data_IF_304798336181
#
_entry.id   IF_304798336181
#
_cell.length_a   1.000
_cell.length_b   1.000
_cell.length_c   1.000
_cell.angle_alpha   90.00
_cell.angle_beta   90.00
_cell.angle_gamma   90.00
#
_symmetry.space_group_name_H-M   'P 1'
#
loop_
_entity.id
_entity.type
_entity.pdbx_description
1 polymer ?
#
# COMPACT_ATOMS: atom_id res chain seq x y z
N UNK A 1 -18.01 -52.14 -96.33
CA UNK A 1 -18.09 -52.47 -94.39
C UNK A 1 -17.22 -52.91 -94.10
N UNK A 2 -16.53 -52.25 -93.08
CA UNK A 2 -17.27 -50.97 -91.81
C UNK A 2 -16.86 -51.43 -90.73
N UNK A 3 -16.43 -50.42 -89.35
CA UNK A 3 -15.39 -50.30 -88.31
C UNK A 3 -14.34 -51.16 -87.97
N UNK A 4 -13.26 -50.93 -87.52
CA UNK A 4 -12.53 -51.40 -86.43
C UNK A 4 -11.98 -50.51 -85.57
N UNK A 5 -12.19 -50.22 -84.44
CA UNK A 5 -11.92 -49.32 -83.62
C UNK A 5 -10.45 -49.11 -83.00
N UNK A 6 -9.90 -47.69 -83.26
CA UNK A 6 -9.02 -47.16 -82.62
C UNK A 6 -8.81 -46.80 -81.36
N UNK A 7 -8.80 -47.88 -79.90
CA UNK A 7 -9.15 -47.75 -78.74
C UNK A 7 -8.24 -46.68 -78.20
N UNK A 8 -8.29 -45.35 -77.86
CA UNK A 8 -7.53 -44.54 -77.63
C UNK A 8 -7.60 -44.70 -75.95
N UNK A 9 -6.53 -45.23 -75.19
CA UNK A 9 -6.03 -45.29 -73.85
C UNK A 9 -6.02 -43.88 -73.39
N UNK A 10 -7.33 -43.42 -72.92
CA UNK A 10 -7.26 -42.76 -71.90
C UNK A 10 -6.07 -42.19 -70.45
N UNK A 11 -4.92 -42.04 -71.19
CA UNK A 11 -3.70 -41.61 -70.36
C UNK A 11 -4.24 -40.18 -69.68
N UNK A 12 -4.75 -40.30 -68.54
CA UNK A 12 -4.71 -39.62 -67.62
C UNK A 12 -3.37 -38.91 -67.28
N UNK A 13 -2.93 -37.66 -67.73
CA UNK A 13 -1.74 -36.57 -67.09
C UNK A 13 -1.49 -36.62 -65.66
N UNK A 14 -1.06 -38.06 -65.45
CA UNK A 14 -0.45 -37.80 -63.88
C UNK A 14 0.62 -37.05 -63.69
N UNK A 15 -0.04 -35.61 -62.41
CA UNK A 15 1.16 -34.60 -62.69
C UNK A 15 2.22 -35.67 -61.77
N UNK A 16 3.56 -34.89 -62.37
CA UNK A 16 4.78 -35.15 -61.98
C UNK A 16 5.31 -34.81 -60.95
N UNK A 17 5.76 -36.45 -60.18
CA UNK A 17 5.68 -36.56 -58.52
C UNK A 17 6.68 -35.52 -58.01
N UNK A 18 7.52 -34.78 -58.91
CA UNK A 18 7.94 -33.20 -58.16
C UNK A 18 6.62 -32.24 -58.19
N UNK A 19 5.81 -32.14 -59.19
CA UNK A 19 4.91 -31.45 -58.68
C UNK A 19 3.65 -31.90 -57.66
N UNK A 20 3.65 -32.88 -57.43
CA UNK A 20 2.67 -33.93 -56.13
C UNK A 20 3.54 -33.00 -54.99
N UNK A 21 5.20 -33.45 -54.80
CA UNK A 21 5.51 -33.22 -53.83
C UNK A 21 5.53 -31.49 -53.46
N UNK A 22 5.80 -30.72 -54.44
CA UNK A 22 5.94 -29.43 -54.10
C UNK A 22 4.57 -28.96 -53.48
N UNK A 23 3.48 -29.22 -53.97
CA UNK A 23 2.28 -29.42 -53.43
C UNK A 23 1.79 -29.59 -51.97
N UNK A 24 1.98 -31.08 -51.84
CA UNK A 24 2.07 -31.25 -50.64
C UNK A 24 3.36 -30.61 -49.35
N UNK A 25 4.24 -30.22 -49.85
CA UNK A 25 4.88 -29.23 -49.56
C UNK A 25 4.01 -27.51 -48.96
N UNK A 26 3.90 -27.73 -50.11
CA UNK A 26 2.86 -25.72 -49.98
C UNK A 26 1.84 -26.22 -48.48
N UNK A 27 1.33 -27.13 -49.23
CA UNK A 27 0.14 -27.64 -48.25
C UNK A 27 0.50 -27.61 -46.74
N UNK A 28 1.78 -28.33 -46.51
CA UNK A 28 2.10 -28.38 -45.33
C UNK A 28 2.81 -26.90 -44.57
N UNK A 29 3.14 -26.07 -45.43
CA UNK A 29 3.79 -24.84 -45.16
C UNK A 29 2.87 -24.10 -45.38
N UNK A 30 1.22 -24.50 -45.67
CA UNK A 30 0.21 -23.08 -45.01
C UNK A 30 -0.48 -23.59 -43.31
N UNK A 31 -0.12 -24.59 -42.94
CA UNK A 31 -0.77 -24.72 -41.66
C UNK A 31 0.41 -23.84 -40.46
N UNK A 32 1.18 -23.85 -40.44
CA UNK A 32 2.26 -22.90 -39.57
C UNK A 32 1.68 -21.72 -40.11
N UNK A 33 1.73 -21.16 -41.39
CA UNK A 33 1.53 -19.88 -41.68
C UNK A 33 0.32 -19.68 -41.25
N UNK A 34 -0.88 -20.41 -41.36
CA UNK A 34 -2.21 -19.77 -41.04
C UNK A 34 -2.39 -19.61 -39.01
N UNK A 35 -1.94 -20.83 -38.42
CA UNK A 35 -1.47 -20.90 -37.07
C UNK A 35 -0.99 -19.82 -36.29
N UNK A 36 -0.02 -18.96 -37.45
CA UNK A 36 1.14 -17.35 -36.96
C UNK A 36 -0.29 -16.66 -36.79
N UNK A 37 -1.14 -16.34 -38.18
CA UNK A 37 -2.05 -15.95 -38.51
C UNK A 37 -3.24 -15.88 -37.13
N UNK A 38 -3.68 -17.29 -37.09
CA UNK A 38 -4.51 -17.34 -36.02
C UNK A 38 -4.01 -16.35 -34.76
N UNK A 39 -3.21 -16.78 -34.19
CA UNK A 39 -2.40 -16.50 -32.92
C UNK A 39 -2.54 -14.77 -32.77
N UNK A 40 -2.16 -14.58 -33.63
CA UNK A 40 -1.69 -12.63 -34.08
C UNK A 40 -3.33 -12.16 -33.97
N UNK A 41 -4.31 -12.75 -34.48
CA UNK A 41 -5.63 -12.25 -34.81
C UNK A 41 -6.65 -12.23 -33.30
N UNK A 42 -6.21 -13.15 -32.63
CA UNK A 42 -6.28 -13.67 -31.47
C UNK A 42 -6.12 -12.20 -30.25
N UNK A 43 -4.04 -12.53 -30.18
CA UNK A 43 -3.65 -11.27 -29.52
C UNK A 43 -4.33 -9.73 -29.68
N UNK A 44 -4.43 -9.34 -31.22
CA UNK A 44 -5.16 -7.85 -31.12
C UNK A 44 -6.39 -7.83 -30.53
N UNK A 45 -7.66 -9.04 -30.75
CA UNK A 45 -8.76 -9.18 -30.65
C UNK A 45 -8.97 -9.06 -28.91
N UNK A 46 -7.89 -9.27 -28.12
CA UNK A 46 -7.57 -9.45 -26.65
C UNK A 46 -7.27 -7.92 -26.44
N UNK A 47 -6.39 -7.61 -26.75
CA UNK A 47 -5.51 -5.73 -26.79
C UNK A 47 -6.62 -4.80 -27.00
N UNK A 48 -7.46 -5.04 -28.23
CA UNK A 48 -8.45 -3.95 -28.45
C UNK A 48 -9.72 -4.01 -27.57
N UNK A 49 -9.80 -6.01 -26.79
CA UNK A 49 -11.07 -5.74 -25.85
C UNK A 49 -10.38 -5.10 -25.15
N UNK A 50 -9.14 -5.05 -23.85
CA UNK A 50 -8.23 -4.73 -22.95
C UNK A 50 -8.75 -3.26 -23.05
N UNK A 51 -8.53 -2.45 -24.14
CA UNK A 51 -8.15 -0.86 -24.12
C UNK A 51 -9.66 -0.63 -24.21
N UNK A 52 -10.59 -1.18 -24.82
CA UNK A 52 -12.00 -0.42 -25.11
C UNK A 52 -12.72 -0.68 -23.96
N UNK A 53 -12.24 -1.47 -22.53
CA UNK A 53 -12.68 -1.84 -21.31
C UNK A 53 -11.92 -0.77 -20.18
N UNK A 54 -10.87 -0.70 -20.87
CA UNK A 54 -10.19 1.03 -20.07
C UNK A 54 -10.65 2.11 -20.77
N UNK A 55 -11.01 2.27 -21.38
CA UNK A 55 -11.35 3.50 -22.20
C UNK A 55 -12.99 3.72 -20.87
N UNK A 56 -13.59 2.59 -21.50
CA UNK A 56 -15.39 2.63 -20.76
C UNK A 56 -15.12 3.18 -19.04
N UNK A 57 -14.17 2.16 -18.88
CA UNK A 57 -13.58 2.55 -17.21
C UNK A 57 -13.19 4.19 -16.56
N UNK A 58 -12.60 4.27 -17.45
CA UNK A 58 -11.93 5.84 -17.21
C UNK A 58 -12.85 7.09 -17.69
N UNK A 59 -13.83 6.77 -18.51
CA UNK A 59 -15.03 7.77 -18.90
C UNK A 59 -15.45 7.50 -17.44
N UNK A 60 -16.07 6.57 -17.28
CA UNK A 60 -17.10 6.30 -15.76
C UNK A 60 -16.23 7.00 -14.51
N UNK A 61 -15.14 6.77 -14.30
CA UNK A 61 -14.49 7.69 -13.56
C UNK A 61 -14.50 9.01 -13.87
N UNK A 62 -14.30 9.42 -14.49
CA UNK A 62 -13.97 10.81 -15.45
C UNK A 62 -15.57 11.75 -14.58
N UNK A 63 -16.50 11.25 -15.01
CA UNK A 63 -17.97 11.24 -15.05
C UNK A 63 -18.46 11.24 -13.77
N UNK A 64 -17.83 10.18 -13.08
CA UNK A 64 -18.19 10.24 -11.41
C UNK A 64 -17.87 11.44 -10.66
N UNK A 65 -16.24 11.56 -11.05
CA UNK A 65 -15.48 12.88 -10.16
C UNK A 65 -15.83 14.30 -10.91
N UNK A 66 -16.11 13.77 -11.91
CA UNK A 66 -16.02 15.70 -12.58
C UNK A 66 -17.50 16.42 -12.04
N UNK A 67 -18.21 16.05 -11.28
CA UNK A 67 -19.39 16.64 -10.96
C UNK A 67 -19.17 16.94 -9.12
N UNK A 68 -18.07 16.31 -8.62
CA UNK A 68 -17.39 16.81 -7.59
C UNK A 68 -16.10 17.44 -6.85
N UNK A 69 -16.29 19.03 -6.57
CA UNK A 69 -15.34 19.89 -7.00
C UNK A 69 -14.37 19.87 -5.62
N UNK A 70 -15.33 19.71 -4.27
CA UNK A 70 -14.96 19.45 -3.48
C UNK A 70 -13.56 18.34 -2.87
N UNK A 71 -13.62 17.03 -3.63
CA UNK A 71 -12.49 16.22 -3.60
C UNK A 71 -11.19 16.80 -3.86
N UNK A 72 -10.93 17.79 -4.88
CA UNK A 72 -10.29 18.29 -5.48
C UNK A 72 -9.84 19.77 -5.04
N UNK A 73 -10.03 20.12 -3.64
CA UNK A 73 -9.56 21.21 -2.83
C UNK A 73 -8.26 21.54 -2.63
N UNK A 74 -7.51 22.24 -2.91
CA UNK A 74 -6.23 22.59 -2.73
C UNK A 74 -5.75 22.32 -0.99
N UNK A 75 -6.79 22.98 -0.07
CA UNK A 75 -6.42 23.23 1.33
C UNK A 75 -6.81 21.55 1.44
N UNK A 76 -7.57 20.27 1.21
CA UNK A 76 -7.61 18.81 1.43
C UNK A 76 -6.72 18.14 0.60
N UNK A 77 -5.89 18.94 -0.28
CA UNK A 77 -4.52 17.79 -1.12
C UNK A 77 -3.41 17.47 -0.24
N UNK A 78 -3.26 16.06 -0.72
CA UNK A 78 -2.14 15.47 -0.05
C UNK A 78 -1.15 15.35 -0.83
N UNK A 79 0.08 14.70 -0.86
CA UNK A 79 1.22 15.30 -1.86
C UNK A 79 2.08 13.72 -2.40
N UNK A 80 2.53 14.10 -3.45
CA UNK A 80 3.69 13.20 -4.25
C UNK A 80 4.62 12.96 -3.91
N UNK A 81 5.54 12.37 -4.94
CA UNK A 81 5.51 11.48 -5.99
C UNK A 81 6.63 10.02 -5.80
N UNK A 82 6.55 9.16 -6.12
CA UNK A 82 6.07 7.66 -6.75
C UNK A 82 6.81 6.69 -5.95
N UNK A 83 6.58 5.43 -6.31
CA UNK A 83 7.83 4.37 -6.03
C UNK A 83 6.84 2.49 -5.39
N UNK A 84 5.47 2.69 -5.58
CA UNK A 84 5.01 1.38 -4.95
C UNK A 84 5.43 0.97 -3.42
N UNK A 85 4.87 0.14 -2.51
CA UNK A 85 3.64 -0.80 -2.87
C UNK A 85 2.48 -0.13 -2.09
N UNK A 86 1.04 -0.49 -1.90
CA UNK A 86 -0.20 -0.37 -0.83
C UNK A 86 0.09 0.18 0.36
N UNK A 87 -0.82 1.16 0.48
CA UNK A 87 -1.97 1.61 0.64
C UNK A 87 -2.68 1.05 2.05
N UNK A 88 -2.38 1.65 3.14
CA UNK A 88 -3.71 1.45 4.36
C UNK A 88 -3.84 2.82 4.13
N UNK A 89 -5.46 3.30 3.52
CA UNK A 89 -6.04 4.00 3.57
C UNK A 89 -6.56 4.36 5.02
N UNK A 90 -6.58 5.30 5.37
CA UNK A 90 -7.52 5.93 6.78
C UNK A 90 -9.08 5.34 6.75
N UNK A 91 -9.34 4.90 7.72
CA UNK A 91 -10.89 4.74 7.57
C UNK A 91 -11.71 6.16 7.61
N UNK A 92 -12.71 6.48 7.48
CA UNK A 92 -13.65 7.65 7.75
C UNK A 92 -14.59 7.44 8.86
N UNK A 93 -14.36 7.35 10.00
CA UNK A 93 -15.08 7.61 11.19
C UNK A 93 -16.39 8.18 11.23
N UNK A 94 -17.71 7.76 11.94
CA UNK A 94 -19.02 8.36 11.80
C UNK A 94 -18.73 9.51 13.15
N UNK A 95 -17.95 9.32 13.77
CA UNK A 95 -17.42 10.05 15.34
C UNK A 95 -16.36 10.08 15.48
N UNK A 96 -16.32 10.81 16.76
CA UNK A 96 -14.88 11.37 17.68
C UNK A 96 -14.33 9.94 18.21
N UNK A 97 -13.56 9.41 17.96
CA UNK A 97 -12.87 8.09 18.90
C UNK A 97 -12.57 9.10 20.21
N UNK A 98 -12.89 8.48 21.62
CA UNK A 98 -12.41 9.21 22.83
C UNK A 98 -10.94 8.31 23.02
N UNK A 99 -9.83 9.03 23.22
CA UNK A 99 -8.93 8.21 23.93
C UNK A 99 -8.77 7.50 25.02
N UNK A 100 -10.10 7.55 25.44
CA UNK A 100 -10.64 6.86 26.93
C UNK A 100 -11.12 5.80 26.88
N UNK A 101 -11.88 5.43 25.65
CA UNK A 101 -12.39 4.25 25.01
C UNK A 101 -11.48 2.84 24.71
N UNK A 102 -12.27 2.19 24.92
CA UNK A 102 -11.26 0.52 25.04
C UNK A 102 -10.80 0.21 23.94
N UNK A 103 -9.42 -0.61 23.96
CA UNK A 103 -8.93 -0.95 22.23
C UNK A 103 -9.67 -2.11 21.72
N UNK A 104 -10.80 -2.60 22.38
CA UNK A 104 -11.91 -3.53 21.74
C UNK A 104 -12.54 -1.82 21.13
N UNK A 105 -13.18 -1.14 21.91
CA UNK A 105 -13.91 0.21 20.54
C UNK A 105 -13.17 0.65 19.47
N UNK A 106 -12.00 0.79 19.49
CA UNK A 106 -11.01 1.34 19.14
C UNK A 106 -10.86 0.63 17.24
N UNK A 107 -10.77 -1.02 17.88
CA UNK A 107 -10.75 -2.33 16.73
C UNK A 107 -11.77 -2.18 16.51
N UNK A 108 -13.28 -2.16 16.70
CA UNK A 108 -14.45 -2.21 15.74
C UNK A 108 -14.93 -1.01 15.14
N UNK A 109 -14.26 0.47 15.56
CA UNK A 109 -14.58 1.67 14.68
C UNK A 109 -13.61 2.25 13.84
N UNK A 110 -12.85 1.82 13.62
CA UNK A 110 -11.99 1.38 12.53
C UNK A 110 -11.45 -0.13 11.70
N UNK A 111 -12.77 -0.46 11.45
CA UNK A 111 -13.26 -1.66 10.31
C UNK A 111 -12.72 -2.54 10.44
N UNK A 112 -12.25 -3.23 11.62
CA UNK A 112 -10.95 -4.19 11.45
C UNK A 112 -9.37 -3.69 11.40
N UNK A 113 -8.96 -3.19 12.46
CA UNK A 113 -7.32 -2.92 12.49
C UNK A 113 -6.78 -4.33 12.02
N UNK A 114 -6.60 -3.92 10.52
CA UNK A 114 -5.41 -4.88 9.81
C UNK A 114 -4.37 -5.78 10.22
N UNK A 115 -3.80 -6.80 10.23
CA UNK A 115 -2.98 -7.51 10.19
C UNK A 115 -1.31 -7.30 9.32
N UNK A 116 -0.71 -6.27 9.52
CA UNK A 116 0.37 -5.93 9.43
C UNK A 116 1.04 -6.43 9.18
N UNK A 117 1.75 -7.42 9.93
CA UNK A 117 2.80 -8.61 9.75
C UNK A 117 2.86 -9.86 8.89
N UNK A 118 1.81 -9.76 8.10
CA UNK A 118 2.24 -10.80 6.91
C UNK A 118 1.79 -10.49 5.37
N UNK A 119 2.31 -8.93 5.26
CA UNK A 119 2.45 -8.89 3.96
C UNK A 119 3.54 -7.72 3.76
N UNK A 120 4.57 -8.15 3.61
CA UNK A 120 6.01 -7.79 3.01
C UNK A 120 6.74 -6.77 3.35
N UNK A 121 6.16 -6.13 4.19
CA UNK A 121 6.74 -5.03 4.98
C UNK A 121 8.08 -5.07 6.37
N UNK A 122 9.03 -5.91 6.39
CA UNK A 122 9.97 -6.01 7.28
C UNK A 122 11.39 -5.44 6.75
N UNK A 123 11.90 -3.95 7.15
CA UNK A 123 13.50 -4.29 7.88
C UNK A 123 13.51 -5.52 8.53
N UNK A 124 13.28 -6.95 8.71
CA UNK A 124 14.14 -8.14 9.26
C UNK A 124 15.79 -7.63 9.75
N UNK A 125 15.75 -7.10 11.22
CA UNK A 125 16.73 -7.54 11.51
C UNK A 125 17.07 -9.07 11.82
N UNK A 126 18.22 -9.66 11.92
CA UNK A 126 18.76 -10.81 11.37
C UNK A 126 18.58 -11.90 12.06
N UNK A 127 17.25 -11.45 13.46
CA UNK A 127 16.89 -12.49 14.44
C UNK A 127 15.31 -12.24 14.39
N UNK A 128 14.68 -11.61 13.44
CA UNK A 128 13.27 -11.29 14.41
C UNK A 128 12.60 -12.56 14.42
N UNK A 129 12.21 -12.37 15.61
CA UNK A 129 10.70 -13.72 15.98
C UNK A 129 9.45 -13.79 15.94
N UNK A 130 8.39 -13.55 14.94
CA UNK A 130 6.92 -13.27 15.54
C UNK A 130 6.71 -13.93 16.61
N UNK A 131 7.38 -14.85 17.63
CA UNK A 131 6.56 -15.36 18.85
C UNK A 131 6.97 -14.03 20.00
N UNK A 132 7.95 -13.04 19.54
CA UNK A 132 8.38 -12.04 20.20
C UNK A 132 7.75 -10.48 20.32
N UNK A 133 7.80 -10.33 18.45
CA UNK A 133 7.23 -8.59 18.27
C UNK A 133 6.24 -9.35 17.35
N UNK A 134 5.01 -9.07 17.70
CA UNK A 134 4.15 -8.77 16.81
C UNK A 134 3.12 -7.42 16.39
N UNK A 135 3.06 -6.76 15.46
CA UNK A 135 1.98 -5.65 15.36
C UNK A 135 0.87 -5.85 14.50
N UNK A 136 -0.44 -5.48 14.50
CA UNK A 136 -1.47 -4.76 14.00
C UNK A 136 -2.11 -3.76 14.05
N UNK A 137 -2.26 -2.98 13.25
CA UNK A 137 -2.90 -1.11 13.33
C UNK A 137 -3.86 -1.04 12.44
N UNK A 138 -4.18 -0.04 13.04
CA UNK A 138 -5.45 0.77 11.83
C UNK A 138 -5.71 2.52 12.03
N UNK A 139 -5.37 3.00 11.34
CA UNK A 139 -5.76 4.21 10.97
C UNK A 139 -7.24 4.82 10.33
N UNK A 140 -7.53 6.11 11.52
CA UNK A 140 -9.05 6.52 10.97
C UNK A 140 -8.60 7.96 10.78
N UNK A 141 -9.92 9.03 10.29
CA UNK A 141 -9.81 10.08 10.64
C UNK A 141 -11.19 10.68 10.79
N UNK A 142 -11.18 11.64 11.33
CA UNK A 142 -12.61 12.27 11.73
C UNK A 142 -12.35 13.90 12.43
N UNK A 143 -13.05 14.74 11.42
CA UNK A 143 -13.13 15.94 11.32
C UNK A 143 -11.45 16.52 10.97
N UNK A 144 -10.92 16.95 12.34
CA UNK A 144 -9.68 17.82 12.33
C UNK A 144 -8.58 16.48 13.37
N UNK A 145 -8.89 15.61 13.15
CA UNK A 145 -8.12 14.22 13.82
C UNK A 145 -8.09 13.23 13.13
N UNK A 146 -6.49 12.73 13.15
CA UNK A 146 -6.16 11.39 12.92
C UNK A 146 -6.17 10.26 14.14
N UNK A 147 -6.47 9.31 13.64
CA UNK A 147 -6.44 8.20 15.06
C UNK A 147 -5.31 6.97 14.57
N UNK A 148 -4.81 6.88 15.07
CA UNK A 148 -4.09 5.30 14.87
C UNK A 148 -3.67 4.73 16.19
N UNK A 149 -4.10 3.94 16.17
CA UNK A 149 -4.35 2.53 16.75
C UNK A 149 -2.92 1.30 16.70
N UNK A 150 -2.64 0.72 17.49
CA UNK A 150 -1.74 -0.31 17.43
C UNK A 150 -1.91 -1.30 18.36
N UNK A 151 -2.17 -2.88 18.15
CA UNK A 151 -2.32 -3.82 18.92
C UNK A 151 -0.90 -4.44 18.83
N UNK A 152 -0.57 -4.84 19.85
CA UNK A 152 0.85 -5.48 20.08
C UNK A 152 1.07 -6.60 20.82
N UNK A 153 1.68 -7.20 20.05
CA UNK A 153 1.79 -8.51 20.92
C UNK A 153 3.57 -8.57 21.14
N UNK A 154 3.87 -8.35 22.40
CA UNK A 154 4.99 -8.43 23.05
C UNK A 154 5.56 -8.92 24.22
N UNK A 155 6.65 -9.87 24.74
CA UNK A 155 6.35 -10.79 25.52
C UNK A 155 7.93 -10.21 26.68
N UNK A 156 8.24 -9.19 26.45
CA UNK A 156 8.91 -8.00 27.39
C UNK A 156 8.50 -6.90 27.31
N UNK A 157 7.48 -6.26 28.36
CA UNK A 157 7.34 -4.65 28.10
C UNK A 157 8.09 -3.95 29.25
N UNK A 158 9.27 -2.99 28.52
CA UNK A 158 9.96 -2.35 29.14
C UNK A 158 9.54 -0.73 28.94
N UNK A 159 9.04 -0.53 30.36
CA UNK A 159 8.54 0.85 30.21
C UNK A 159 9.92 1.68 30.66
N UNK A 160 9.37 3.01 30.46
CA UNK A 160 10.54 4.64 30.49
C UNK A 160 10.83 4.46 31.99
N UNK A 161 12.13 4.09 31.77
CA UNK A 161 12.73 4.91 33.37
C UNK A 161 13.13 6.46 33.33
N UNK A 162 12.43 7.01 34.35
CA UNK A 162 12.09 8.43 34.81
C UNK A 162 13.86 9.23 35.18
N UNK A 163 15.16 8.22 35.74
CA UNK A 163 16.25 8.73 35.77
C UNK A 163 17.01 8.82 34.70
N UNK A 164 16.76 7.97 33.48
CA UNK A 164 17.76 8.39 32.46
C UNK A 164 17.41 9.31 31.54
N UNK A 165 17.83 10.14 31.17
CA UNK A 165 17.75 11.42 29.76
C UNK A 165 17.47 11.21 28.38
N UNK A 166 18.26 9.76 28.10
CA UNK A 166 17.69 9.43 26.96
C UNK A 166 16.06 9.17 26.30
N UNK A 167 15.65 9.37 25.56
CA UNK A 167 14.58 9.25 24.94
C UNK A 167 13.96 7.53 24.48
N UNK A 168 15.18 6.82 23.59
CA UNK A 168 15.34 5.73 23.32
C UNK A 168 15.42 4.59 23.97
N UNK A 169 14.94 4.71 25.42
CA UNK A 169 15.82 3.32 25.90
C UNK A 169 14.48 2.84 26.50
N UNK A 170 13.39 2.46 25.99
CA UNK A 170 12.08 1.92 26.67
C UNK A 170 11.55 1.46 25.18
N UNK A 171 10.74 0.26 25.34
CA UNK A 171 9.48 0.37 24.18
C UNK A 171 8.63 2.10 23.84
N UNK A 172 8.28 2.11 22.50
CA UNK A 172 8.24 3.20 21.80
C UNK A 172 7.80 3.16 20.62
N UNK A 173 6.41 3.48 20.62
CA UNK A 173 6.09 4.14 19.47
C UNK A 173 6.83 5.52 18.31
N UNK A 174 7.49 5.54 17.55
CA UNK A 174 7.94 6.37 16.72
C UNK A 174 7.19 6.92 15.71
N UNK A 175 6.78 8.17 15.35
CA UNK A 175 6.21 8.63 14.27
C UNK A 175 7.06 9.81 13.48
N UNK A 176 7.08 9.66 12.29
CA UNK A 176 7.94 10.01 11.46
C UNK A 176 7.09 11.11 10.30
N UNK A 177 7.11 11.89 10.51
CA UNK A 177 6.30 12.66 9.42
C UNK A 177 7.44 13.77 8.38
N UNK A 178 6.78 13.36 7.07
CA UNK A 178 7.81 14.61 6.32
C UNK A 178 6.87 15.02 5.26
N UNK A 179 7.11 16.34 5.68
CA UNK A 179 6.07 17.41 4.87
C UNK A 179 6.76 17.47 3.26
N UNK A 180 6.53 17.61 1.81
CA UNK A 180 6.30 18.34 1.07
C UNK A 180 7.98 19.42 0.77
N UNK A 181 9.02 18.94 0.70
CA UNK A 181 10.05 20.22 0.73
C UNK A 181 11.28 20.27 1.68
N UNK A 182 11.60 18.66 2.47
CA UNK A 182 12.79 18.05 3.29
C UNK A 182 12.36 18.14 4.79
N UNK A 183 11.57 18.76 5.38
CA UNK A 183 11.05 18.60 6.81
C UNK A 183 10.45 17.53 7.49
N UNK A 184 11.75 16.59 8.11
CA UNK A 184 11.20 15.53 8.53
C UNK A 184 11.15 15.82 9.83
N UNK A 185 9.80 16.15 10.37
CA UNK A 185 9.38 15.91 11.65
C UNK A 185 9.53 14.73 12.70
N UNK A 186 10.34 14.46 13.41
CA UNK A 186 10.00 12.90 14.21
C UNK A 186 9.45 13.32 15.97
N UNK A 187 8.71 12.20 15.79
CA UNK A 187 7.73 12.38 17.29
C UNK A 187 7.59 10.89 18.11
N UNK A 188 8.61 11.35 19.10
CA UNK A 188 9.08 9.86 19.92
C UNK A 188 7.91 9.58 20.78
N UNK A 189 7.01 8.54 21.25
CA UNK A 189 5.33 8.46 21.87
C UNK A 189 6.07 7.14 23.16
N UNK A 190 6.80 7.80 24.35
CA UNK A 190 6.90 6.74 25.74
C UNK A 190 6.18 7.08 26.69
N UNK A 191 6.27 5.43 27.43
CA UNK A 191 5.61 5.63 28.52
C UNK A 191 5.71 5.27 30.05
N UNK A 192 5.90 5.91 31.15
CA UNK A 192 6.60 5.46 32.58
C UNK A 192 5.93 4.28 32.84
N UNK A 193 4.82 3.94 32.68
CA UNK A 193 3.95 2.71 33.47
C UNK A 193 2.66 3.04 31.98
N UNK A 194 1.77 1.85 32.72
CA UNK A 194 0.30 2.05 31.54
C UNK A 194 -0.27 3.43 32.24
N UNK A 195 -0.88 3.61 30.72
CA UNK A 195 -1.99 4.86 30.71
C UNK A 195 -1.51 6.08 29.86
N UNK A 196 -0.75 7.59 30.01
CA UNK A 196 -0.79 7.98 29.32
C UNK A 196 0.72 8.28 28.85
N UNK A 197 0.84 8.35 27.57
CA UNK A 197 2.30 8.56 26.72
C UNK A 197 2.35 10.09 27.05
N UNK A 198 3.64 10.23 26.89
CA UNK A 198 4.64 11.11 26.69
C UNK A 198 4.94 11.56 25.05
N UNK A 199 5.05 12.36 24.50
CA UNK A 199 5.35 12.73 23.15
C UNK A 199 6.56 14.02 23.08
N UNK A 200 7.25 13.45 22.33
CA UNK A 200 8.48 14.25 22.43
C UNK A 200 9.05 14.59 20.69
N UNK A 201 9.26 15.94 20.39
CA UNK A 201 10.20 16.27 18.67
C UNK A 201 11.27 15.99 19.19
N UNK A 202 12.11 15.10 18.54
CA UNK A 202 12.99 14.15 18.22
C UNK A 202 14.52 15.10 17.41
N UNK A 203 15.92 14.70 17.77
CA UNK A 203 16.49 14.82 16.71
C UNK A 203 16.65 13.77 15.98
N UNK A 204 17.73 13.61 14.94
CA UNK A 204 17.49 12.78 13.93
C UNK A 204 17.99 11.28 14.38
N UNK A 205 18.91 11.23 15.74
CA UNK A 205 19.10 10.32 16.65
C UNK A 205 18.42 9.24 17.00
N UNK A 206 16.98 9.91 17.35
CA UNK A 206 16.08 9.46 18.44
C UNK A 206 16.60 9.30 19.90
N UNK A 207 17.70 9.74 19.76
CA UNK A 207 18.50 10.47 21.31
C UNK A 207 17.84 11.18 22.43
N UNK A 208 17.61 11.85 21.60
CA UNK A 208 17.56 13.43 22.79
C UNK A 208 16.20 14.31 21.87
N UNK A 209 15.42 15.10 22.43
CA UNK A 209 14.25 15.70 22.10
C UNK A 209 14.94 16.96 21.65
N UNK A 210 14.44 17.50 20.53
CA UNK A 210 14.79 18.90 20.04
C UNK A 210 14.41 20.11 21.19
N UNK A 211 13.73 20.40 21.95
CA UNK A 211 13.12 21.18 22.76
C UNK A 211 13.42 20.39 24.11
N UNK A 212 13.57 19.17 24.69
CA UNK A 212 13.82 19.15 25.90
C UNK A 212 12.09 18.60 26.30
N UNK A 213 10.92 19.41 26.08
CA UNK A 213 9.84 19.36 26.97
C UNK A 213 8.88 18.15 25.75
N UNK A 214 8.13 17.85 26.40
CA UNK A 214 6.75 17.15 25.84
C UNK A 214 5.58 18.02 25.84
N UNK A 215 5.46 17.56 24.31
CA UNK A 215 4.19 18.23 23.43
C UNK A 215 3.02 17.64 24.02
N UNK A 216 1.96 18.55 23.87
CA UNK A 216 0.62 18.23 24.48
C UNK A 216 -0.75 17.92 23.09
N UNK A 217 -0.23 18.79 22.03
CA UNK A 217 -0.96 18.81 20.97
C UNK A 217 -1.41 16.94 20.40
N UNK A 218 -0.46 16.35 20.56
CA UNK A 218 -0.70 14.90 20.31
C UNK A 218 -1.05 13.92 21.77
N UNK A 219 -2.00 13.47 21.30
CA UNK A 219 -2.62 12.75 22.76
C UNK A 219 -1.92 11.53 22.69
N UNK A 220 -1.58 10.23 23.79
CA UNK A 220 -1.69 8.59 23.25
C UNK A 220 -1.59 8.41 24.46
N UNK A 221 -2.18 7.26 24.47
CA UNK A 221 -2.36 6.01 25.53
C UNK A 221 -1.82 4.75 25.23
N UNK A 222 -1.12 4.02 26.17
CA UNK A 222 -0.25 2.81 26.10
C UNK A 222 -1.39 2.32 27.68
N UNK A 223 -2.45 0.80 26.93
CA UNK A 223 -3.36 0.06 27.69
C UNK A 223 -2.65 -1.65 27.55
N UNK A 224 -2.37 -2.45 28.46
CA UNK A 224 -1.40 -3.44 28.72
C UNK A 224 -2.64 -4.30 28.56
N UNK A 225 -2.30 -5.83 26.96
CA UNK A 225 -3.28 -6.57 26.72
C UNK A 225 -2.43 -7.80 27.48
N UNK A 226 -3.71 -9.22 27.06
CA UNK A 226 -3.16 -10.53 27.68
C UNK A 226 -1.62 -10.49 26.74
N UNK A 227 -1.48 -10.28 25.67
CA UNK A 227 -0.37 -10.75 24.97
C UNK A 227 1.09 -9.51 24.73
N UNK A 228 0.55 -8.59 25.25
CA UNK A 228 1.48 -7.16 25.11
C UNK A 228 0.49 -6.07 25.38
N UNK A 229 0.59 -4.66 24.61
CA UNK A 229 0.15 -3.65 24.75
C UNK A 229 -0.88 -2.73 23.96
N UNK A 230 -1.50 -2.38 23.83
CA UNK A 230 -2.36 -1.60 22.78
C UNK A 230 -2.22 0.11 22.99
N UNK A 231 -1.47 0.62 22.10
CA UNK A 231 -1.64 2.13 21.93
C UNK A 231 -2.53 2.69 21.13
N UNK A 232 -3.21 3.70 21.78
CA UNK A 232 -3.89 4.40 21.06
C UNK A 232 -3.24 5.58 20.68
N UNK A 233 -3.45 6.55 19.56
CA UNK A 233 -3.02 7.87 19.71
C UNK A 233 -3.88 8.95 18.56
N UNK A 234 -4.46 9.80 19.48
CA UNK A 234 -4.95 11.01 18.32
C UNK A 234 -3.91 12.42 17.86
N UNK A 235 -3.73 12.91 16.64
CA UNK A 235 -2.77 13.39 16.15
C UNK A 235 -3.82 14.61 15.44
N UNK A 236 -3.52 15.88 15.83
CA UNK A 236 -4.29 17.03 14.87
C UNK A 236 -3.73 16.66 13.69
N UNK A 237 -4.55 16.95 12.63
CA UNK A 237 -4.18 16.90 11.11
C UNK A 237 -2.97 18.38 10.86
N UNK A 238 -3.36 19.17 11.62
CA UNK A 238 -2.15 20.35 11.54
C UNK A 238 -0.51 19.94 12.26
N UNK A 239 -0.81 18.99 12.89
CA UNK A 239 0.84 17.89 13.18
C UNK A 239 1.24 17.45 12.45
N UNK A 240 0.27 16.86 11.62
CA UNK A 240 0.78 15.93 10.18
C UNK A 240 0.85 17.03 8.99
N UNK A 241 0.35 17.79 8.84
CA UNK A 241 0.43 19.04 7.84
C UNK A 241 -0.49 18.34 7.00
N UNK A 242 -0.68 19.28 5.91
CA UNK A 242 -1.43 18.97 4.44
C UNK A 242 0.03 18.15 4.02
N UNK A 243 -0.25 17.63 3.07
CA UNK A 243 0.97 17.43 1.72
C UNK A 243 2.44 16.45 2.12
N UNK A 244 1.80 15.53 3.40
CA UNK A 244 2.65 15.20 4.33
C UNK A 244 2.89 13.63 4.24
N UNK A 245 3.68 12.59 4.14
CA UNK A 245 3.92 11.12 4.49
C UNK A 245 4.12 10.94 5.93
N UNK A 246 3.42 9.89 5.97
CA UNK A 246 3.54 9.59 7.93
C UNK A 246 4.28 7.93 7.96
N UNK A 247 4.93 7.63 8.89
CA UNK A 247 5.65 6.42 9.35
C UNK A 247 5.34 6.13 10.68
N UNK A 248 4.63 5.09 10.85
CA UNK A 248 5.33 4.53 12.58
C UNK A 248 5.94 3.60 12.68
N UNK A 249 6.67 3.21 13.64
CA UNK A 249 7.77 2.41 14.07
C UNK A 249 7.50 1.87 15.26
N UNK A 250 7.37 0.67 15.27
CA UNK A 250 6.84 0.32 17.09
C UNK A 250 8.55 -0.22 17.31
N UNK A 251 9.20 0.14 18.70
CA UNK A 251 10.38 -0.16 18.79
C UNK A 251 10.39 -0.93 20.05
N UNK A 252 10.93 -1.62 20.10
CA UNK A 252 10.99 -3.07 21.56
C UNK A 252 12.60 -3.28 21.97
N UNK A 253 12.51 -3.50 22.92
CA UNK A 253 13.61 -3.67 23.68
C UNK A 253 13.36 -4.34 25.39
N UNK A 254 13.50 -5.60 25.07
CA UNK A 254 13.46 -7.14 26.20
C UNK A 254 14.28 -6.44 27.81
N UNK A 255 15.63 -6.29 27.33
CA UNK A 255 16.30 -6.05 28.40
C UNK A 255 16.83 -4.67 29.07
N UNK A 256 16.22 -4.79 30.54
CA UNK A 256 16.10 -3.86 31.69
C UNK A 256 17.44 -3.22 31.76
N UNK A 257 18.26 -3.91 31.72
CA UNK A 257 19.85 -3.32 31.67
C UNK A 257 20.78 -2.48 30.66
N UNK A 258 20.59 -3.84 29.76
CA UNK A 258 21.48 -3.55 27.91
C UNK A 258 20.70 -1.61 27.92
N UNK A 259 19.03 -2.34 27.68
CA UNK A 259 18.18 -1.57 27.02
C UNK A 259 18.33 -1.63 25.69
N UNK A 260 18.86 -2.24 24.70
CA UNK A 260 19.34 -2.08 23.60
C UNK A 260 17.87 -2.31 22.77
N UNK A 261 18.21 -2.31 21.49
CA UNK A 261 16.68 -2.32 20.50
C UNK A 261 17.02 -3.60 20.18
N UNK A 262 16.27 -4.35 20.23
CA UNK A 262 15.88 -5.55 19.61
C UNK A 262 15.42 -6.10 18.45
N UNK A 263 14.20 -5.32 18.52
CA UNK A 263 13.29 -5.15 17.62
C UNK A 263 12.61 -4.18 17.17
N UNK A 264 12.03 -3.80 15.98
CA UNK A 264 11.37 -2.80 14.89
C UNK A 264 10.70 -3.13 13.72
N UNK A 265 9.07 -2.84 13.54
CA UNK A 265 8.69 -3.34 12.97
C UNK A 265 7.80 -1.57 12.13
N UNK A 266 7.92 -1.63 11.46
CA UNK A 266 8.01 0.00 10.70
C UNK A 266 6.64 -0.15 9.73
N UNK A 267 5.68 0.69 9.21
CA UNK A 267 4.60 0.89 8.33
C UNK A 267 4.82 1.30 7.28
N UNK A 268 6.28 0.78 6.49
CA UNK A 268 7.38 1.16 5.44
C UNK A 268 7.23 0.22 4.70
N UNK A 269 6.48 0.29 3.34
CA UNK A 269 6.32 -1.26 2.69
C UNK A 269 7.33 -1.44 1.64
N UNK A 270 8.70 -0.78 2.07
CA UNK A 270 9.93 -0.81 0.90
C UNK A 270 10.79 -1.16 1.54
N UNK A 271 11.51 -2.62 2.20
CA UNK A 271 12.49 -2.38 2.84
C UNK A 271 14.17 -2.11 1.58
N UNK A 272 14.19 -1.80 0.51
CA UNK A 272 14.71 -1.45 -0.64
C UNK A 272 14.91 0.22 -0.64
N UNK A 273 14.43 1.06 -0.02
CA UNK A 273 14.42 2.22 0.08
C UNK A 273 14.72 2.86 1.27
N UNK A 274 15.84 3.33 1.82
CA UNK A 274 16.17 3.92 2.98
C UNK A 274 15.30 5.51 2.97
N UNK A 275 14.36 5.29 2.51
CA UNK A 275 13.39 6.93 2.81
C UNK A 275 12.09 6.22 3.15
N UNK A 276 11.02 7.39 3.56
CA UNK A 276 9.60 7.18 4.62
C UNK A 276 8.72 6.94 2.80
N UNK A 277 8.48 5.43 2.95
CA UNK A 277 7.25 4.57 2.11
C UNK A 277 6.04 5.01 2.46
N UNK A 278 4.95 4.84 1.97
CA UNK A 278 4.02 5.57 1.37
C UNK A 278 3.06 5.42 2.01
N UNK A 279 2.85 5.74 3.45
CA UNK A 279 1.50 6.27 3.74
C UNK A 279 1.03 7.37 3.66
N UNK A 280 0.19 7.59 2.46
CA UNK A 280 -0.84 8.67 1.28
C UNK A 280 -1.91 8.75 2.17
N UNK A 281 -2.44 9.67 2.66
CA UNK A 281 -3.43 10.18 3.11
C UNK A 281 -4.08 10.78 2.66
N UNK A 282 -4.81 9.83 1.87
CA UNK A 282 -5.99 10.43 0.86
C UNK A 282 -7.15 10.65 1.44
N UNK A 283 -8.22 11.50 0.64
CA UNK A 283 -9.67 11.59 1.56
C UNK A 283 -10.48 9.92 1.48
N UNK A 284 -10.61 9.46 2.46
CA UNK A 284 -11.17 8.43 2.18
C UNK A 284 -12.69 8.14 0.84
N UNK A 285 -13.32 9.37 1.71
CA UNK A 285 -14.47 9.50 0.53
C UNK A 285 -13.79 9.51 -1.16
N UNK A 286 -12.34 9.94 -1.28
CA UNK A 286 -12.43 10.13 -2.99
C UNK A 286 -12.01 8.28 -3.28
N UNK A 287 -11.11 7.42 -2.31
CA UNK A 287 -11.20 6.17 -2.48
C UNK A 287 -11.85 5.37 -1.99
N UNK A 288 -12.72 5.56 -1.45
CA UNK A 288 -14.27 4.49 -1.55
C UNK A 288 -15.00 5.10 -2.96
N UNK A 289 -14.61 6.21 -3.85
CA UNK A 289 -15.23 6.67 -4.79
C UNK A 289 -14.70 5.49 -6.19
N UNK A 290 -12.94 5.40 -6.08
CA UNK A 290 -12.36 4.69 -6.93
C UNK A 290 -12.35 3.33 -6.93
N UNK A 291 -12.59 2.67 -5.66
CA UNK A 291 -12.50 1.18 -4.92
C UNK A 291 -13.39 0.49 -5.95
N UNK A 292 -14.63 0.72 -6.05
CA UNK A 292 -15.39 -0.05 -6.88
C UNK A 292 -15.31 0.00 -8.38
N UNK A 293 -14.43 0.70 -8.57
CA UNK A 293 -14.28 1.13 -10.48
C UNK A 293 -12.80 0.08 -9.97
N UNK A 294 -12.08 -0.44 -9.70
CA UNK A 294 -10.86 -1.22 -9.49
C UNK A 294 -11.04 -2.53 -10.41
N UNK A 295 -9.76 -2.25 -11.40
CA UNK A 295 -9.71 -3.86 -12.14
C UNK A 295 -8.27 -4.54 -11.75
N UNK A 296 -8.00 -5.69 -11.47
CA UNK A 296 -7.01 -6.62 -11.42
C UNK A 296 -5.88 -6.47 -12.01
N UNK A 297 -6.16 -5.74 -13.06
CA UNK A 297 -4.99 -5.44 -14.39
C UNK A 297 -5.14 -4.17 -14.48
N UNK A 298 -5.56 -2.98 -13.54
CA UNK A 298 -5.69 -1.94 -14.03
C UNK A 298 -4.77 -1.31 -13.04
N UNK A 299 -3.99 0.12 -13.02
CA UNK A 299 -3.04 1.07 -12.20
C UNK A 299 -3.89 2.52 -12.64
N UNK A 300 -4.87 2.85 -11.54
CA UNK A 300 -6.03 3.59 -11.92
C UNK A 300 -5.07 5.16 -11.23
N UNK A 301 -4.86 6.29 -12.20
CA UNK A 301 -4.46 7.19 -11.37
C UNK A 301 -5.56 8.72 -11.40
N UNK A 302 -5.87 9.34 -10.51
CA UNK A 302 -6.47 10.51 -10.51
C UNK A 302 -5.11 11.74 -10.29
N UNK A 303 -5.68 12.67 -11.61
CA UNK A 303 -4.52 13.98 -11.40
C UNK A 303 -5.69 15.09 -11.38
N UNK A 304 -4.97 15.89 -10.90
CA UNK A 304 -6.29 17.76 -10.51
C UNK A 304 -5.53 18.42 -12.07
N UNK A 305 -6.50 19.36 -12.27
CA UNK A 305 -5.78 20.67 -12.99
C UNK A 305 -4.27 21.22 -13.00
N UNK A 306 -3.63 21.34 -11.81
CA UNK A 306 -2.41 21.45 -12.11
C UNK A 306 -1.74 20.24 -12.19
N UNK A 307 -2.15 19.20 -12.53
CA UNK A 307 -1.15 18.24 -12.88
C UNK A 307 -0.34 17.37 -11.65
N UNK A 308 -1.44 17.42 -10.40
CA UNK A 308 -1.30 16.59 -9.51
C UNK A 308 -2.03 15.46 -8.99
N UNK A 309 -1.43 13.96 -8.59
CA UNK A 309 -1.68 12.72 -8.24
C UNK A 309 -2.62 13.00 -7.08
N UNK A 310 -4.21 12.77 -7.06
CA UNK A 310 -5.05 12.54 -5.99
C UNK A 310 -5.42 11.43 -5.26
N UNK A 311 -5.00 10.78 -6.47
CA UNK A 311 -5.39 9.03 -5.77
C UNK A 311 -4.82 8.48 -7.10
N UNK A 312 -3.80 6.89 -6.49
CA UNK A 312 -3.57 5.88 -7.34
C UNK A 312 -4.29 4.68 -6.30
N UNK A 313 -4.50 3.56 -7.77
CA UNK A 313 -4.98 2.51 -6.88
C UNK A 313 -4.28 1.33 -7.80
N UNK A 314 -3.77 -0.05 -7.17
CA UNK A 314 -3.62 -1.12 -8.15
C UNK A 314 -2.29 -1.27 -8.35
N UNK A 315 -1.51 -1.88 -8.61
CA UNK A 315 -0.42 -2.27 -9.00
C UNK A 315 0.29 -2.91 -10.79
N UNK A 316 1.61 -2.60 -10.98
CA UNK A 316 1.91 -3.09 -13.07
C UNK A 316 2.83 -3.90 -11.98
N UNK A 317 2.62 -4.63 -11.00
CA UNK A 317 3.56 -5.95 -10.53
C UNK A 317 1.57 -7.15 -11.12
N UNK A 318 1.82 -7.91 -12.26
CA UNK A 318 1.02 -9.27 -11.41
C UNK A 318 1.44 -9.99 -10.60
N UNK A 319 0.30 -10.25 -9.82
CA UNK A 319 0.35 -11.52 -8.86
C UNK A 319 1.09 -12.71 -9.75
#
# INVERSE_FOLDING_TARGET
>A
SGSSGRTRHRIRPGLKIRTKLLLLVLSLLAIPWMGYKSVREMEKFLLDGQQQALELTTEGIASLLGNRKELFDPAVGVPEVMGRSFDVLPTELDASLSIDATPKDWVVALEEARDYTSAGSLECTVDYNPDSLAVRHGLGIYDKHVYAFFDVSDDVIIFRDPELVRLDKSDQLRLTVQVLGMDIRRYLLTARQEGRMSVYLMKTDWREAETGEALKDIAATIELTESGYAIKVRIPREVIGPRARVKFEVIDIDDADSREIVGAINTDPDPFLHGLGQVRLMTPTLAKLVEPLYISEANIRVWDRDFRLRAELGSIFPE
#
